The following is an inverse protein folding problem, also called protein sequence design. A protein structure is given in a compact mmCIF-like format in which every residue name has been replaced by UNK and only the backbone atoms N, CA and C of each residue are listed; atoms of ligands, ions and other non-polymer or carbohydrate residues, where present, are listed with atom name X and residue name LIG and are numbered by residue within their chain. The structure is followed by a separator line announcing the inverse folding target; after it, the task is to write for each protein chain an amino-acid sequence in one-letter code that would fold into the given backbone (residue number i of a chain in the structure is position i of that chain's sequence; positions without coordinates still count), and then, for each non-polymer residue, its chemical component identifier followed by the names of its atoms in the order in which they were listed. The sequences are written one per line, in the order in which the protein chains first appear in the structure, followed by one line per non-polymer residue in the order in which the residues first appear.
data_IF_578472842274
#
_entry.id   IF_578472842274
#
_cell.length_a   1.000
_cell.length_b   1.000
_cell.length_c   1.000
_cell.angle_alpha   90.00
_cell.angle_beta   90.00
_cell.angle_gamma   90.00
#
_symmetry.space_group_name_H-M   'P 1'
#
loop_
_entity.id
_entity.type
_entity.pdbx_description
1 polymer ?
#
# COMPACT_ATOMS: atom_id res chain seq x y z
N UNK A 1 -9.91 -52.76 -5.58
CA UNK A 1 -10.09 -50.89 -5.33
C UNK A 1 -9.24 -50.48 -4.17
N UNK A 2 -7.81 -49.63 -4.40
CA UNK A 2 -7.35 -48.84 -3.26
C UNK A 2 -8.00 -48.01 -2.38
N UNK A 3 -8.72 -47.86 -1.33
CA UNK A 3 -9.65 -47.19 -0.36
C UNK A 3 -8.16 -46.14 -0.07
N UNK A 4 -8.04 -44.91 -0.51
CA UNK A 4 -7.43 -44.02 -0.01
C UNK A 4 -8.35 -42.93 1.14
N UNK A 5 -7.11 -42.71 2.03
CA UNK A 5 -7.74 -41.66 3.01
C UNK A 5 -6.96 -40.20 2.13
N UNK A 6 -8.20 -39.87 1.61
CA UNK A 6 -7.49 -38.33 1.29
C UNK A 6 -8.08 -37.29 2.24
N UNK A 7 -6.97 -36.39 2.82
CA UNK A 7 -6.79 -35.17 4.04
C UNK A 7 -7.47 -34.35 2.96
N UNK A 8 -8.33 -33.64 3.39
CA UNK A 8 -8.68 -32.44 2.53
C UNK A 8 -8.16 -31.76 3.36
N UNK A 9 -7.03 -30.72 2.84
CA UNK A 9 -6.88 -29.60 3.66
C UNK A 9 -7.79 -28.11 3.79
N UNK A 10 -8.61 -27.87 4.78
CA UNK A 10 -9.91 -27.23 4.70
C UNK A 10 -8.72 -25.49 4.48
N UNK A 11 -9.18 -25.23 2.94
CA UNK A 11 -8.58 -23.29 2.94
C UNK A 11 -8.83 -22.88 3.71
N UNK A 12 -8.66 -21.44 4.65
CA UNK A 12 -9.61 -20.39 4.99
C UNK A 12 -8.96 -19.34 4.27
N UNK A 13 -9.90 -18.54 3.73
CA UNK A 13 -9.72 -17.31 2.88
C UNK A 13 -9.87 -16.04 4.10
N UNK A 14 -9.83 -14.79 3.62
CA UNK A 14 -9.94 -13.72 4.21
C UNK A 14 -10.58 -12.75 2.44
N UNK A 15 -11.66 -12.24 2.92
CA UNK A 15 -12.71 -11.58 1.48
C UNK A 15 -13.37 -10.56 2.18
N UNK A 16 -12.63 -9.59 0.98
CA UNK A 16 -13.63 -8.24 1.19
C UNK A 16 -14.28 -8.44 0.32
N UNK A 17 -15.02 -7.39 0.44
CA UNK A 17 -16.82 -7.54 -0.19
C UNK A 17 -17.61 -5.92 -0.13
N UNK A 18 -17.59 -5.30 -1.17
CA UNK A 18 -18.61 -4.26 -0.72
C UNK A 18 -18.71 -4.17 -2.15
N UNK A 19 -19.72 -2.23 -2.58
CA UNK A 19 -20.84 -1.93 -3.57
C UNK A 19 -19.42 -2.37 -4.86
N UNK A 20 -20.29 -2.39 -6.23
CA UNK A 20 -19.74 -3.09 -7.32
C UNK A 20 -18.50 -1.44 -7.46
N UNK A 21 -18.87 -0.55 -7.29
CA UNK A 21 -18.04 0.35 -7.28
C UNK A 21 -16.60 0.87 -6.87
N UNK A 22 -16.47 -0.57 -5.93
CA UNK A 22 -15.00 -0.43 -5.49
C UNK A 22 -14.32 -1.67 -5.64
N UNK A 23 -14.92 -2.05 -6.87
CA UNK A 23 -13.89 -2.80 -7.76
C UNK A 23 -12.67 -2.27 -7.90
N UNK A 24 -12.36 -1.25 -8.15
CA UNK A 24 -11.03 -0.65 -8.94
C UNK A 24 -9.84 -0.51 -7.47
N UNK A 25 -11.06 -0.16 -6.46
CA UNK A 25 -10.11 -0.36 -5.21
C UNK A 25 -9.23 -1.59 -5.05
N UNK A 26 -10.66 -2.68 -5.08
CA UNK A 26 -9.93 -3.93 -4.84
C UNK A 26 -8.60 -4.80 -5.74
N UNK A 27 -8.55 -4.27 -7.36
CA UNK A 27 -7.60 -4.48 -8.33
C UNK A 27 -6.31 -3.96 -7.95
N UNK A 28 -6.41 -2.45 -6.94
CA UNK A 28 -5.57 -1.15 -6.94
C UNK A 28 -4.55 -2.17 -5.81
N UNK A 29 -5.54 -2.48 -4.59
CA UNK A 29 -5.16 -3.38 -3.74
C UNK A 29 -4.42 -5.11 -4.05
N UNK A 30 -5.04 -5.35 -4.61
CA UNK A 30 -4.33 -6.83 -5.37
C UNK A 30 -3.13 -6.07 -5.96
N UNK A 31 -2.82 -5.25 -6.85
CA UNK A 31 -1.55 -4.89 -7.53
C UNK A 31 -0.60 -4.48 -6.71
N UNK A 32 -0.98 -4.04 -5.88
CA UNK A 32 0.12 -3.74 -4.63
C UNK A 32 0.70 -4.75 -3.45
N UNK A 33 -0.27 -5.70 -3.55
CA UNK A 33 0.15 -6.87 -2.66
C UNK A 33 0.97 -7.61 -3.80
N UNK A 34 0.58 -8.36 -5.30
CA UNK A 34 1.42 -8.91 -5.37
C UNK A 34 2.82 -7.81 -5.86
N UNK A 35 2.61 -6.55 -6.04
CA UNK A 35 3.90 -5.93 -6.05
C UNK A 35 5.03 -6.14 -4.87
N UNK A 36 4.89 -6.26 -3.69
CA UNK A 36 5.07 -6.20 -2.25
C UNK A 36 5.32 -7.57 -2.24
N UNK A 37 4.41 -8.94 -2.67
CA UNK A 37 5.10 -9.95 -2.47
C UNK A 37 6.43 -10.47 -3.32
N UNK A 38 6.34 -9.74 -4.48
CA UNK A 38 7.85 -9.79 -5.74
C UNK A 38 9.15 -9.54 -4.92
N UNK A 39 8.98 -8.83 -3.99
CA UNK A 39 10.02 -8.07 -2.92
C UNK A 39 10.69 -9.77 -2.46
N UNK A 40 9.91 -10.43 -1.98
CA UNK A 40 10.34 -11.71 -0.66
C UNK A 40 10.72 -10.81 0.50
N UNK A 41 10.77 -10.03 1.13
CA UNK A 41 11.09 -9.15 2.12
C UNK A 41 10.04 -9.26 3.35
N UNK A 42 8.70 -8.78 3.14
CA UNK A 42 8.00 -8.62 3.92
C UNK A 42 6.75 -10.11 3.62
N UNK A 43 5.89 -10.28 4.85
CA UNK A 43 4.59 -11.64 4.26
C UNK A 43 3.59 -10.80 3.96
N UNK A 44 2.85 -10.42 2.80
CA UNK A 44 1.73 -10.35 2.20
C UNK A 44 0.95 -11.35 2.05
N UNK A 45 -0.83 -11.22 2.12
CA UNK A 45 -1.21 -12.22 1.83
C UNK A 45 -1.27 -12.54 0.66
N UNK A 46 -1.40 -13.85 -0.12
CA UNK A 46 -1.59 -14.28 -1.49
C UNK A 46 -3.18 -13.92 -2.06
N UNK A 47 -3.08 -12.83 -3.09
CA UNK A 47 -4.22 -13.02 -3.77
C UNK A 47 -4.79 -13.90 -4.95
N UNK A 48 -5.92 -14.04 -4.68
CA UNK A 48 -6.90 -15.52 -5.10
C UNK A 48 -7.64 -15.04 -6.27
N UNK A 49 -8.66 -13.97 -6.12
CA UNK A 49 -9.10 -13.61 -7.15
C UNK A 49 -9.53 -12.24 -6.66
N UNK A 50 -9.91 -11.39 -7.43
CA UNK A 50 -10.76 -10.26 -7.56
C UNK A 50 -11.74 -9.80 -8.57
N UNK A 51 -13.05 -9.83 -8.13
CA UNK A 51 -14.13 -10.12 -9.54
C UNK A 51 -14.85 -8.85 -8.68
N UNK A 52 -16.49 -9.00 -9.56
CA UNK A 52 -17.60 -8.16 -9.11
C UNK A 52 -18.66 -9.27 -9.43
N UNK A 53 -20.05 -9.38 -8.94
CA UNK A 53 -20.93 -9.48 -9.72
C UNK A 53 -21.90 -8.50 -9.70
N UNK A 54 -23.10 -8.30 -9.15
CA UNK A 54 -24.19 -7.64 -10.30
C UNK A 54 -24.10 -6.20 -9.28
N UNK A 55 -24.10 -6.37 -8.02
CA UNK A 55 -24.32 -5.95 -6.96
C UNK A 55 -23.05 -4.88 -6.40
N UNK A 56 -22.15 -6.07 -5.85
CA UNK A 56 -21.29 -6.35 -5.47
C UNK A 56 -19.77 -6.63 -5.97
N UNK A 57 -18.37 -5.90 -5.41
CA UNK A 57 -17.41 -6.28 -5.57
C UNK A 57 -16.53 -6.79 -4.65
N UNK A 58 -15.38 -7.77 -4.91
CA UNK A 58 -14.68 -8.88 -3.84
C UNK A 58 -13.31 -8.85 -4.33
N UNK A 59 -12.66 -8.62 -3.13
CA UNK A 59 -11.22 -9.66 -3.12
C UNK A 59 -10.98 -10.83 -2.27
N UNK A 60 -10.02 -11.58 -2.82
CA UNK A 60 -9.96 -12.90 -1.75
C UNK A 60 -8.75 -12.96 -1.84
N UNK A 61 -8.11 -12.91 -0.50
CA UNK A 61 -7.09 -13.33 0.04
C UNK A 61 -6.61 -14.20 0.76
N UNK A 62 -5.29 -14.68 1.10
CA UNK A 62 -4.75 -15.52 2.56
C UNK A 62 -5.57 -15.49 3.98
N UNK A 63 -5.73 -15.73 4.01
CA UNK A 63 -6.31 -15.65 6.11
C UNK A 63 -5.34 -15.68 6.68
N UNK A 64 -4.97 -14.63 7.11
CA UNK A 64 -3.42 -14.49 8.06
C UNK A 64 -3.92 -14.32 9.56
N UNK A 65 -3.73 -15.78 10.22
CA UNK A 65 -4.34 -15.81 11.59
C UNK A 65 -3.43 -14.80 12.50
N UNK A 66 -4.45 -13.53 12.88
CA UNK A 66 -3.12 -12.60 13.81
C UNK A 66 -2.73 -13.04 14.90
N UNK A 67 -1.40 -12.33 14.71
CA UNK A 67 -0.74 -12.86 16.25
C UNK A 67 -0.12 -11.24 16.65
N UNK A 68 -0.56 -10.83 18.07
CA UNK A 68 -0.39 -9.97 18.79
C UNK A 68 1.45 -9.60 18.39
N UNK A 69 1.34 -8.22 17.97
CA UNK A 69 3.11 -8.25 17.72
C UNK A 69 4.23 -7.44 18.83
N UNK A 70 4.89 -9.02 19.57
CA UNK A 70 5.75 -9.02 20.36
C UNK A 70 6.91 -7.77 20.11
N UNK A 71 7.84 -7.89 21.41
CA UNK A 71 9.21 -7.11 20.88
C UNK A 71 10.11 -7.99 19.75
N UNK A 72 10.03 -9.50 19.96
CA UNK A 72 10.69 -10.27 19.21
C UNK A 72 10.50 -9.96 17.40
N UNK A 73 8.92 -9.95 17.13
CA UNK A 73 8.53 -10.21 16.02
C UNK A 73 8.51 -8.50 15.48
N UNK A 74 8.26 -7.08 16.25
CA UNK A 74 8.39 -6.41 16.01
C UNK A 74 9.86 -6.19 14.98
N UNK A 75 11.09 -6.92 15.82
CA UNK A 75 12.36 -6.52 15.68
C UNK A 75 12.20 -7.44 14.08
N UNK A 76 12.05 -8.35 14.33
CA UNK A 76 12.32 -9.01 12.61
C UNK A 76 11.06 -8.44 11.46
N UNK A 77 9.63 -8.22 11.43
CA UNK A 77 9.35 -7.25 11.10
C UNK A 77 10.23 -5.63 10.42
N UNK A 78 10.83 -5.04 11.74
CA UNK A 78 11.94 -3.98 11.06
C UNK A 78 13.37 -4.08 10.12
N UNK A 79 13.59 -5.41 10.33
CA UNK A 79 14.39 -6.13 9.57
C UNK A 79 13.67 -6.14 7.76
N UNK A 80 12.94 -6.27 8.39
CA UNK A 80 11.94 -7.16 6.72
C UNK A 80 11.81 -6.25 5.58
N UNK A 81 11.17 -4.80 6.94
CA UNK A 81 10.93 -3.46 6.17
C UNK A 81 12.29 -2.67 5.89
N UNK A 82 13.76 -2.45 6.35
CA UNK A 82 14.65 -2.68 5.43
C UNK A 82 14.99 -3.00 4.60
N UNK A 83 15.02 -4.45 4.46
CA UNK A 83 15.06 -5.31 3.10
C UNK A 83 14.35 -4.36 2.24
N UNK A 84 12.91 -4.40 2.00
CA UNK A 84 12.03 -4.28 1.40
C UNK A 84 12.62 -2.29 0.84
N UNK A 85 13.01 -1.87 1.59
CA UNK A 85 13.69 -0.33 1.06
C UNK A 85 14.57 -0.55 0.36
N UNK A 86 15.27 -1.50 0.80
CA UNK A 86 16.72 -2.20 -0.41
C UNK A 86 16.27 -2.35 -1.33
N UNK A 87 15.36 -3.21 -1.40
CA UNK A 87 14.99 -4.17 -3.08
C UNK A 87 15.01 -3.64 -4.23
N UNK A 88 14.81 -2.39 -4.70
CA UNK A 88 15.13 -2.37 -6.12
C UNK A 88 16.29 -0.54 -5.81
N UNK A 89 16.75 -0.75 -6.86
CA UNK A 89 17.82 1.09 -7.33
C UNK A 89 16.77 1.38 -8.53
N UNK A 90 16.11 1.96 -7.74
CA UNK A 90 14.80 2.99 -8.75
C UNK A 90 15.25 4.37 -8.81
N UNK A 91 15.51 4.63 -10.56
CA UNK A 91 15.67 6.01 -10.36
C UNK A 91 14.87 7.34 -10.06
N UNK A 92 13.65 7.43 -9.95
CA UNK A 92 12.72 7.93 -9.95
C UNK A 92 11.81 7.45 -8.87
N UNK A 93 10.82 8.47 -8.07
CA UNK A 93 10.29 8.48 -6.86
C UNK A 93 8.69 8.13 -7.93
N UNK A 94 8.01 7.46 -7.47
CA UNK A 94 6.48 7.26 -8.26
C UNK A 94 6.21 5.74 -8.28
N UNK A 95 5.47 5.38 -9.15
CA UNK A 95 5.08 4.11 -9.51
C UNK A 95 4.13 4.08 -10.98
N UNK A 96 4.10 2.43 -11.37
CA UNK A 96 3.79 2.74 -12.61
C UNK A 96 2.19 3.39 -12.68
N UNK A 97 1.66 2.77 -12.06
CA UNK A 97 -0.02 3.46 -11.54
C UNK A 97 -0.14 4.49 -10.46
N UNK A 98 -0.95 5.02 -10.47
CA UNK A 98 -2.15 5.78 -9.47
C UNK A 98 -2.53 4.53 -8.44
N UNK A 99 -2.45 4.51 -7.43
CA UNK A 99 -3.21 3.73 -6.33
C UNK A 99 -4.37 4.62 -5.40
N UNK A 100 -4.55 4.61 -4.44
CA UNK A 100 -5.40 5.28 -3.99
C UNK A 100 -4.79 4.66 -1.83
N UNK A 101 -4.76 6.11 -0.78
CA UNK A 101 -4.42 5.22 0.46
C UNK A 101 -6.14 5.84 0.99
N UNK A 102 -6.36 4.25 1.30
CA UNK A 102 -7.91 4.13 1.58
C UNK A 102 -8.66 4.55 0.27
N UNK A 103 -9.82 5.48 0.10
CA UNK A 103 -10.59 5.80 -0.97
C UNK A 103 -9.65 7.28 -1.45
N UNK A 104 -8.71 7.91 -1.20
CA UNK A 104 -8.21 9.15 -1.30
C UNK A 104 -7.00 8.41 -2.65
N UNK A 105 -7.54 8.81 -4.05
CA UNK A 105 -6.59 8.47 -4.91
C UNK A 105 -5.16 9.36 -4.59
N UNK A 106 -3.88 8.68 -4.91
CA UNK A 106 -2.43 9.04 -5.00
C UNK A 106 -1.91 9.06 -6.09
N UNK A 107 -1.91 10.29 -6.76
CA UNK A 107 -0.69 10.89 -7.67
C UNK A 107 0.70 9.90 -7.71
N UNK A 108 1.11 9.23 -8.67
CA UNK A 108 2.40 8.36 -8.77
C UNK A 108 2.99 8.86 -9.71
N UNK A 109 2.82 9.59 -10.76
CA UNK A 109 3.89 10.41 -11.48
C UNK A 109 5.34 10.44 -11.43
N UNK A 110 5.89 9.28 -12.16
CA UNK A 110 7.57 9.52 -12.33
C UNK A 110 8.34 10.64 -11.89
N UNK A 111 8.72 11.07 -10.59
CA UNK A 111 9.49 12.59 -10.80
C UNK A 111 10.91 11.85 -10.30
N UNK A 112 12.14 12.87 -10.33
CA UNK A 112 13.75 12.17 -10.12
C UNK A 112 13.52 13.21 -8.64
N UNK A 113 12.98 14.48 -8.72
CA UNK A 113 13.48 14.94 -7.07
C UNK A 113 12.31 14.53 -6.22
N UNK A 114 12.89 14.05 -5.12
CA UNK A 114 11.85 13.64 -3.80
C UNK A 114 11.20 14.88 -3.26
N UNK A 115 11.75 16.33 -3.44
CA UNK A 115 11.24 17.63 -3.06
C UNK A 115 9.71 18.16 -4.02
N UNK A 116 9.59 17.81 -5.16
CA UNK A 116 8.87 17.98 -5.94
C UNK A 116 7.88 17.30 -5.66
N UNK A 117 8.46 15.88 -5.92
CA UNK A 117 7.19 14.63 -5.52
C UNK A 117 6.75 14.75 -4.77
N UNK A 118 7.09 15.01 -3.26
CA UNK A 118 6.23 15.00 -2.41
C UNK A 118 5.67 16.48 -1.83
N UNK A 119 6.36 17.38 -2.19
CA UNK A 119 5.49 18.65 -1.92
C UNK A 119 4.24 18.83 -2.87
N UNK A 120 4.41 18.35 -4.25
CA UNK A 120 3.11 18.30 -5.01
C UNK A 120 2.18 17.13 -5.29
N UNK A 121 3.04 15.63 -5.13
CA UNK A 121 1.78 14.95 -5.62
C UNK A 121 1.13 13.92 -3.89
N UNK A 122 1.90 14.63 -2.52
CA UNK A 122 1.59 14.43 -1.73
C UNK A 122 0.92 14.98 -0.96
N UNK A 123 1.53 15.93 -0.18
CA UNK A 123 1.50 17.49 0.47
C UNK A 123 -0.01 18.18 -0.35
N UNK A 124 0.40 18.96 -1.25
CA UNK A 124 -0.64 19.88 -2.62
C UNK A 124 -1.60 19.14 -2.54
N UNK A 125 -1.78 17.60 -3.37
CA UNK A 125 -2.82 16.74 -3.68
C UNK A 125 -3.87 16.86 -2.64
N UNK A 126 -3.50 16.57 -1.16
CA UNK A 126 -3.95 16.46 -0.58
C UNK A 126 -4.86 17.86 0.85
N UNK A 127 -4.45 18.94 0.59
CA UNK A 127 -4.92 19.94 0.46
C UNK A 127 -5.71 20.43 -0.78
N UNK A 128 -5.14 20.41 -2.20
CA UNK A 128 -6.56 20.47 -2.99
C UNK A 128 -7.88 19.61 -2.54
N UNK A 129 -8.08 18.31 -1.93
CA UNK A 129 -8.74 17.91 -2.14
C UNK A 129 -9.40 17.69 -0.65
N UNK A 130 -8.63 18.48 0.41
CA UNK A 130 -9.65 19.46 1.34
C UNK A 130 -10.51 20.36 1.26
N UNK A 131 -9.36 21.28 0.49
CA UNK A 131 -10.22 22.54 -0.68
C UNK A 131 -11.72 22.52 -1.22
N UNK A 132 -11.49 21.37 -1.96
CA UNK A 132 -12.62 21.13 -2.47
C UNK A 132 -14.01 20.62 -1.53
N UNK A 133 -13.82 20.07 -0.22
CA UNK A 133 -14.75 19.76 0.97
C UNK A 133 -14.64 21.06 2.01
N UNK A 134 -14.05 22.34 1.29
CA UNK A 134 -14.44 23.69 2.37
C UNK A 134 -13.56 23.54 3.33
N UNK A 135 -12.37 22.89 3.45
CA UNK A 135 -11.28 22.64 4.36
C UNK A 135 -10.26 22.99 3.60
N UNK A 136 -10.19 24.36 4.63
CA UNK A 136 -8.49 24.85 3.91
C UNK A 136 -7.80 25.54 4.77
N UNK A 137 -6.44 25.38 4.41
CA UNK A 137 -4.89 25.65 6.03
C UNK A 137 -3.80 26.86 4.84
N UNK A 138 -4.84 27.46 3.95
CA UNK A 138 -4.03 28.75 3.56
C UNK A 138 -4.02 28.79 2.49
N UNK A 139 -2.84 29.57 1.39
CA UNK A 139 -2.54 29.34 0.31
C UNK A 139 -1.82 27.96 -0.06
N UNK A 140 -2.34 27.46 -1.09
CA UNK A 140 -1.94 25.93 -1.20
C UNK A 140 -0.28 26.29 -1.91
N UNK A 141 0.08 26.95 -3.00
CA UNK A 141 0.96 27.33 -4.04
C UNK A 141 2.17 27.84 -2.55
N UNK A 142 1.65 28.13 -1.98
CA UNK A 142 3.12 29.18 -0.90
C UNK A 142 2.96 27.54 0.53
N UNK A 143 1.90 27.19 0.77
CA UNK A 143 2.50 25.83 1.55
C UNK A 143 3.80 24.88 0.80
N UNK A 144 3.10 24.60 -0.40
CA UNK A 144 4.01 23.50 -1.18
C UNK A 144 5.16 23.77 -1.76
N UNK A 145 5.74 25.48 -2.12
CA UNK A 145 6.70 25.83 -2.34
C UNK A 145 7.67 25.93 -1.01
N UNK A 146 6.94 25.71 0.38
CA UNK A 146 7.72 25.77 1.43
C UNK A 146 7.92 24.08 1.54
N UNK A 147 7.45 23.18 1.00
CA UNK A 147 7.95 22.31 1.53
C UNK A 147 8.70 21.51 0.70
N UNK A 148 8.87 22.05 -0.52
CA UNK A 148 9.47 22.10 -1.38
C UNK A 148 10.82 22.40 -1.49
N UNK A 149 11.04 23.59 -0.72
CA UNK A 149 12.28 24.56 -0.38
C UNK A 149 12.90 23.97 1.26
N UNK A 150 11.96 23.21 2.06
CA UNK A 150 12.58 22.71 2.62
C UNK A 150 13.04 21.34 2.79
N UNK A 151 12.55 20.64 2.09
CA UNK A 151 12.71 19.64 1.17
C UNK A 151 14.24 19.40 0.36
N UNK A 152 14.49 20.62 0.06
CA UNK A 152 15.53 20.65 -1.42
C UNK A 152 16.78 20.08 -1.45
N UNK A 153 17.63 19.90 -0.26
CA UNK A 153 18.56 19.26 0.00
C UNK A 153 18.51 17.72 0.58
N UNK A 154 17.49 17.62 0.28
CA UNK A 154 16.95 15.95 1.09
C UNK A 154 16.63 15.27 -0.27
N UNK A 155 17.23 14.29 -0.95
CA UNK A 155 17.48 13.31 -2.08
C UNK A 155 17.81 12.08 -1.64
N UNK A 156 16.62 11.38 -0.68
CA UNK A 156 16.83 9.86 -0.54
C UNK A 156 16.94 9.17 -1.89
N UNK A 157 17.24 7.66 -1.52
CA UNK A 157 17.17 6.89 -2.49
C UNK A 157 15.99 6.69 -2.79
N UNK A 158 14.69 6.73 -3.65
CA UNK A 158 13.78 5.79 -4.06
C UNK A 158 13.44 4.30 -3.63
N UNK A 159 12.37 4.19 -2.54
CA UNK A 159 12.27 2.62 -1.84
C UNK A 159 10.84 2.48 -2.35
N UNK A 160 10.74 0.95 -2.54
CA UNK A 160 9.27 0.34 -2.38
C UNK A 160 8.77 0.72 -1.09
N UNK A 161 7.40 1.41 -0.92
CA UNK A 161 7.30 1.27 0.49
C UNK A 161 5.53 0.72 0.63
N UNK A 162 5.44 0.35 1.80
CA UNK A 162 3.90 0.02 2.08
C UNK A 162 2.74 1.27 1.50
N UNK A 163 3.49 1.87 2.37
CA UNK A 163 2.35 3.26 2.20
C UNK A 163 0.87 3.74 3.06
N UNK A 164 0.93 2.69 3.57
CA UNK A 164 -0.15 3.05 4.88
C UNK A 164 0.43 2.02 6.47
N UNK A 165 1.87 2.10 6.91
CA UNK A 165 2.58 1.36 7.47
C UNK A 165 1.79 1.89 8.83
N UNK A 166 0.96 1.79 9.52
CA UNK A 166 0.30 2.33 11.13
C UNK A 166 0.21 0.84 12.08
N UNK A 167 0.09 1.06 12.87
CA UNK A 167 -0.41 -0.38 14.23
C UNK A 167 -1.36 -1.22 13.69
N UNK A 168 -2.28 -0.69 13.44
CA UNK A 168 -3.61 -1.56 12.60
C UNK A 168 -3.23 -2.45 11.36
N UNK A 169 -2.77 -2.02 11.20
CA UNK A 169 -1.56 -2.74 9.47
C UNK A 169 -0.84 -3.85 10.37
N UNK A 170 0.14 -3.81 11.13
CA UNK A 170 1.04 -4.96 11.77
C UNK A 170 0.29 -5.94 12.37
N UNK A 171 0.76 -7.03 11.97
CA UNK A 171 0.59 -8.56 12.99
C UNK A 171 1.86 -9.07 13.16
N UNK A 172 2.11 -9.93 13.73
CA UNK A 172 3.22 -10.94 13.83
C UNK A 172 2.48 -12.39 12.74
N UNK A 173 3.30 -12.87 12.52
CA UNK A 173 3.14 -13.93 11.67
C UNK A 173 4.62 -15.12 11.71
N UNK A 174 3.50 -16.47 12.19
CA UNK A 174 4.54 -17.29 12.09
C UNK A 174 5.69 -17.26 11.18
#
# INVERSE_FOLDING_TARGET
MPHGIYVMQAMIFFVKCDEREMLRGFTAEADQLELLSRSKTVVVPKVWAVGSDRDYSFLVMDYLSPRPLDAHNAFILGQQLARLHQWSDQPQFGLDFDNALSTTPQPNTWQRRWSTFFAEQRIGWQLELAAEKGITFGNIDAIVEHVQQRLASHQPQPSLLHGDLWSAKLRAWP
#
